data_IF_243151073425
#
_entry.id   IF_243151073425
#
_cell.length_a   1.000
_cell.length_b   1.000
_cell.length_c   1.000
_cell.angle_alpha   90.00
_cell.angle_beta   90.00
_cell.angle_gamma   90.00
#
_symmetry.space_group_name_H-M   'P 1'
#
loop_
_entity.id
_entity.type
_entity.pdbx_description
1 polymer ?
#
# COMPACT_ATOMS: atom_id res chain seq x y z
N UNK A 1 0.42 12.21 -1.30
CA UNK A 1 0.64 12.50 -2.63
C UNK A 1 1.55 13.94 -3.13
N UNK A 2 1.80 13.87 -4.62
CA UNK A 2 2.91 14.92 -5.18
C UNK A 2 1.85 16.65 -5.01
N UNK A 3 2.62 17.71 -4.29
CA UNK A 3 1.88 18.86 -4.01
C UNK A 3 2.43 19.29 -4.65
N UNK A 4 3.71 18.89 -4.94
CA UNK A 4 4.52 20.03 -6.02
C UNK A 4 5.25 19.16 -6.91
N UNK A 5 6.10 19.76 -8.04
CA UNK A 5 6.68 18.86 -8.45
C UNK A 5 7.78 18.39 -7.86
N UNK A 6 8.20 17.22 -7.73
CA UNK A 6 8.88 16.16 -6.83
C UNK A 6 8.83 16.32 -5.66
N UNK A 7 7.79 16.95 -5.02
CA UNK A 7 7.67 16.91 -3.19
C UNK A 7 6.53 16.00 -3.38
N UNK A 8 6.64 15.49 -2.61
CA UNK A 8 5.36 14.43 -1.73
C UNK A 8 5.30 14.15 -0.44
N UNK A 9 4.02 14.93 -0.35
CA UNK A 9 3.43 15.28 1.20
C UNK A 9 2.62 13.97 2.10
N UNK A 10 2.27 13.89 2.69
CA UNK A 10 1.19 12.45 3.28
C UNK A 10 2.03 12.32 4.75
N UNK A 11 1.01 11.76 5.59
CA UNK A 11 1.20 11.39 6.96
C UNK A 11 2.07 10.36 7.08
N UNK A 12 2.98 10.52 8.01
CA UNK A 12 3.76 9.34 8.38
C UNK A 12 4.03 9.27 10.12
N UNK A 13 3.85 8.52 10.56
CA UNK A 13 3.58 8.44 12.27
C UNK A 13 2.61 9.43 13.08
N UNK A 14 1.46 9.78 12.70
CA UNK A 14 0.56 10.67 13.02
C UNK A 14 1.36 12.22 12.55
N UNK A 15 2.53 12.26 12.18
CA UNK A 15 2.91 13.63 11.67
C UNK A 15 2.54 13.81 10.22
N UNK A 16 2.44 15.07 9.55
CA UNK A 16 2.86 15.20 8.33
C UNK A 16 4.34 15.82 7.53
N UNK A 17 4.38 15.38 7.16
CA UNK A 17 6.18 14.99 5.95
C UNK A 17 5.79 16.13 4.95
N UNK A 18 6.82 16.92 4.01
CA UNK A 18 7.16 16.80 2.76
C UNK A 18 8.56 15.92 2.40
N UNK A 19 8.61 15.33 1.49
CA UNK A 19 9.75 14.82 0.82
C UNK A 19 9.86 14.92 -0.18
N UNK A 20 11.50 14.91 -0.37
CA UNK A 20 11.62 15.40 -1.93
C UNK A 20 13.21 14.67 -1.90
N UNK A 21 13.87 14.35 -3.04
CA UNK A 21 15.07 13.60 -3.20
C UNK A 21 15.84 14.27 -4.48
N UNK A 22 17.05 14.18 -4.43
CA UNK A 22 18.23 14.43 -5.38
C UNK A 22 18.89 13.06 -5.49
N UNK A 23 20.08 12.88 -6.27
CA UNK A 23 20.72 11.45 -6.89
C UNK A 23 21.45 11.29 -5.27
N UNK A 24 21.56 11.74 -4.55
CA UNK A 24 22.54 11.17 -3.09
C UNK A 24 21.42 11.03 -1.61
N UNK A 25 20.86 12.13 -1.49
CA UNK A 25 20.16 12.47 -1.09
C UNK A 25 18.55 12.81 -0.47
N UNK A 26 17.86 12.33 0.35
CA UNK A 26 16.24 12.17 0.55
C UNK A 26 16.35 13.07 1.82
N UNK A 27 15.71 14.11 1.17
CA UNK A 27 15.41 15.92 2.17
C UNK A 27 14.17 15.35 2.98
N UNK A 28 13.97 15.74 4.29
CA UNK A 28 12.96 15.55 4.68
C UNK A 28 12.16 16.69 5.47
N UNK A 29 11.26 17.01 4.95
CA UNK A 29 10.42 18.23 6.32
C UNK A 29 9.42 17.89 7.10
N UNK A 30 9.14 18.24 8.29
CA UNK A 30 8.04 17.75 9.70
C UNK A 30 7.47 18.87 9.63
N UNK A 31 6.20 18.51 9.66
CA UNK A 31 5.39 19.93 10.11
C UNK A 31 4.50 19.90 11.83
N UNK A 32 5.04 20.45 12.35
CA UNK A 32 4.65 20.79 13.58
C UNK A 32 3.44 21.66 14.88
N UNK A 33 2.54 21.33 15.42
CA UNK A 33 1.27 22.55 15.84
C UNK A 33 0.72 22.62 15.10
N UNK A 34 -0.65 23.33 15.84
CA UNK A 34 -1.74 23.36 14.90
C UNK A 34 -1.59 24.68 13.36
N UNK A 35 -0.33 25.04 13.38
CA UNK A 35 0.05 26.44 12.53
C UNK A 35 1.17 25.78 11.03
N UNK A 36 1.18 24.76 11.30
CA UNK A 36 2.29 23.79 9.86
C UNK A 36 3.93 24.29 10.29
N UNK A 37 3.98 24.51 11.56
CA UNK A 37 5.61 25.13 11.63
C UNK A 37 6.79 23.68 10.89
N UNK A 38 7.05 24.14 9.61
CA UNK A 38 7.89 23.15 9.19
C UNK A 38 9.06 23.84 10.07
N UNK A 39 9.96 22.28 9.94
CA UNK A 39 11.35 22.29 10.72
C UNK A 39 12.50 21.11 10.36
N UNK A 40 13.13 20.85 10.49
CA UNK A 40 13.63 19.59 10.45
C UNK A 40 13.54 18.60 11.12
N UNK A 41 13.46 17.13 11.08
CA UNK A 41 13.18 16.04 12.02
C UNK A 41 14.45 15.83 13.16
N UNK A 42 13.81 15.55 14.37
CA UNK A 42 15.04 15.14 15.12
C UNK A 42 15.76 13.90 14.76
N UNK A 43 16.27 13.35 15.94
CA UNK A 43 17.12 11.79 15.21
C UNK A 43 15.46 10.76 15.27
N UNK A 44 14.86 10.98 16.25
CA UNK A 44 13.80 10.12 16.49
C UNK A 44 12.95 10.33 15.55
N UNK A 45 12.45 11.32 14.71
CA UNK A 45 11.30 10.90 13.95
C UNK A 45 12.26 10.61 12.24
N UNK A 46 13.76 10.76 12.48
CA UNK A 46 14.48 10.27 11.23
C UNK A 46 14.36 8.37 11.15
N UNK A 47 14.19 7.74 12.73
CA UNK A 47 14.32 6.49 12.45
C UNK A 47 12.80 6.03 12.41
N UNK A 48 11.37 6.60 12.14
CA UNK A 48 10.64 6.18 11.71
C UNK A 48 10.29 6.60 10.19
N UNK A 49 11.23 7.83 9.74
CA UNK A 49 11.64 7.38 8.09
C UNK A 49 12.44 6.90 8.23
N UNK A 50 13.42 6.30 8.71
CA UNK A 50 14.37 4.67 8.46
C UNK A 50 13.51 4.00 8.07
N UNK A 51 12.65 3.30 9.23
CA UNK A 51 11.84 2.47 9.01
C UNK A 51 11.19 2.38 8.23
N UNK A 52 10.02 2.84 7.89
CA UNK A 52 8.86 3.53 6.65
C UNK A 52 9.47 2.79 5.31
N UNK A 53 10.40 3.39 5.52
CA UNK A 53 11.28 3.56 3.93
C UNK A 53 12.06 2.20 3.83
N UNK A 54 12.42 1.10 5.31
CA UNK A 54 13.29 0.18 5.16
C UNK A 54 15.12 0.02 4.62
N UNK A 55 15.76 1.85 5.26
CA UNK A 55 16.26 2.43 4.93
C UNK A 55 17.51 1.77 4.97
N UNK A 56 17.56 0.56 6.00
CA UNK A 56 18.65 -0.47 6.41
C UNK A 56 18.68 -1.72 5.55
N UNK A 57 18.03 -1.62 4.60
CA UNK A 57 17.86 -3.02 3.59
C UNK A 57 18.95 -2.35 2.42
N UNK A 58 19.88 -2.90 2.09
CA UNK A 58 20.28 -2.97 0.67
C UNK A 58 20.03 -3.03 -0.24
N UNK A 59 19.70 -2.35 -1.24
CA UNK A 59 19.03 -2.54 -2.64
C UNK A 59 19.75 -3.14 -3.27
N UNK A 60 20.99 -2.34 -3.66
CA UNK A 60 21.93 -2.74 -4.35
C UNK A 60 22.66 -4.27 -4.25
N UNK A 61 22.60 -4.88 -3.10
CA UNK A 61 22.60 -6.44 -2.45
C UNK A 61 21.57 -7.27 -3.41
N UNK A 62 20.23 -6.69 -3.41
CA UNK A 62 18.60 -7.44 -3.27
C UNK A 62 19.08 -7.31 -5.65
N UNK A 63 19.22 -6.50 -6.32
CA UNK A 63 19.45 -7.00 -7.33
C UNK A 63 19.85 -5.54 -8.27
N UNK A 64 20.25 -6.18 -9.45
CA UNK A 64 21.41 -5.41 -10.43
C UNK A 64 20.20 -4.41 -11.30
N UNK A 65 18.84 -3.99 -10.98
CA UNK A 65 17.94 -3.63 -11.71
C UNK A 65 16.71 -3.00 -10.91
N UNK A 66 16.78 -2.96 -9.26
CA UNK A 66 16.25 -2.66 -8.73
C UNK A 66 15.76 -0.98 -7.90
N UNK A 67 14.89 -0.48 -8.59
CA UNK A 67 14.58 0.95 -8.39
C UNK A 67 13.22 1.06 -7.61
N UNK A 68 12.79 0.16 -7.00
CA UNK A 68 11.28 0.79 -6.31
C UNK A 68 11.67 -0.19 -4.77
N UNK A 69 11.33 0.56 -3.75
CA UNK A 69 11.42 0.20 -2.28
C UNK A 69 9.61 -0.39 -1.58
N UNK A 70 9.87 -1.58 -0.76
CA UNK A 70 8.36 -1.51 -0.28
C UNK A 70 8.12 -0.74 1.17
N UNK A 71 7.41 0.14 1.19
CA UNK A 71 7.42 0.32 2.20
C UNK A 71 6.97 -0.26 3.43
N UNK A 72 7.29 -0.18 4.73
CA UNK A 72 6.86 -0.50 6.21
C UNK A 72 6.02 -0.03 6.75
N UNK A 73 4.73 -0.28 6.12
CA UNK A 73 3.17 0.65 6.81
C UNK A 73 2.49 0.04 8.32
N UNK A 74 2.33 1.35 8.77
CA UNK A 74 1.06 1.31 9.90
C UNK A 74 0.18 -0.25 9.78
N UNK A 75 0.44 -1.33 10.65
CA UNK A 75 -0.51 -2.61 10.50
C UNK A 75 -2.08 -2.18 10.24
N UNK A 76 -2.94 -1.10 11.34
CA UNK A 76 -4.18 -0.84 11.23
C UNK A 76 -4.10 0.16 10.09
N UNK A 77 -3.27 1.37 9.58
CA UNK A 77 -3.36 1.96 8.29
C UNK A 77 -3.29 0.90 7.31
N UNK A 78 -2.42 -0.19 7.36
CA UNK A 78 -2.00 -1.09 6.02
C UNK A 78 -3.43 -2.10 5.81
N UNK A 79 -4.47 -2.15 6.71
CA UNK A 79 -4.97 -3.52 6.85
C UNK A 79 -6.12 -3.04 6.47
N UNK A 80 -6.77 -1.72 7.02
CA UNK A 80 -7.98 -0.96 6.12
C UNK A 80 -8.04 -0.30 5.22
N UNK A 81 -7.02 0.19 4.90
CA UNK A 81 -6.37 0.72 3.44
C UNK A 81 -6.42 -0.64 2.63
N UNK A 82 -6.14 -1.75 2.74
CA UNK A 82 -6.30 -2.90 1.69
C UNK A 82 -7.90 -3.34 1.92
N UNK A 83 -8.65 -3.46 3.08
CA UNK A 83 -9.94 -3.94 3.01
C UNK A 83 -10.80 -2.83 2.15
N UNK A 84 -10.54 -1.80 1.99
CA UNK A 84 -11.25 -0.68 1.28
C UNK A 84 -10.62 -0.97 -0.33
N UNK A 85 -9.52 -1.60 -0.64
CA UNK A 85 -8.88 -2.02 -1.87
C UNK A 85 -9.57 -2.88 -2.74
N UNK A 86 -10.55 -4.00 -2.08
CA UNK A 86 -10.46 -5.34 -2.69
C UNK A 86 -11.45 -5.10 -3.95
N UNK A 87 -11.34 -5.23 -5.00
CA UNK A 87 -12.07 -4.99 -6.10
C UNK A 87 -12.18 -3.67 -6.34
N UNK A 88 -11.30 -3.21 -6.82
CA UNK A 88 -11.36 -1.40 -6.94
C UNK A 88 -10.25 -0.86 -7.67
N UNK A 89 -10.35 0.26 -7.81
CA UNK A 89 -9.16 0.65 -8.62
C UNK A 89 -8.01 1.79 -7.72
N UNK A 90 -6.88 2.14 -8.09
CA UNK A 90 -6.23 3.14 -7.27
C UNK A 90 -6.56 4.21 -6.77
N UNK A 91 -7.13 4.98 -8.38
CA UNK A 91 -7.77 6.30 -8.01
C UNK A 91 -8.83 6.21 -6.69
N UNK A 92 -9.75 5.49 -6.93
CA UNK A 92 -10.93 5.45 -5.92
C UNK A 92 -10.07 4.83 -4.50
N UNK A 93 -9.29 3.91 -4.42
CA UNK A 93 -9.29 3.59 -3.32
C UNK A 93 -8.38 4.63 -2.26
N UNK A 94 -7.48 5.75 -3.16
CA UNK A 94 -7.01 6.76 -2.49
C UNK A 94 -8.30 7.54 -2.00
N UNK A 95 -9.01 7.94 -2.99
CA UNK A 95 -10.30 8.77 -2.33
C UNK A 95 -10.83 8.33 -1.22
N UNK A 96 -11.03 6.76 -1.39
CA UNK A 96 -11.89 6.41 -0.26
C UNK A 96 -11.17 6.22 0.87
N UNK A 97 -9.50 6.04 1.28
CA UNK A 97 -8.85 5.93 2.56
C UNK A 97 -8.95 7.44 2.68
N UNK A 98 -8.89 9.01 2.27
CA UNK A 98 -8.91 10.18 2.60
C UNK A 98 -9.99 10.88 3.12
N UNK A 99 -11.22 10.34 2.23
CA UNK A 99 -12.49 9.98 3.45
C UNK A 99 -12.62 9.58 4.37
N UNK A 100 -12.17 8.46 4.92
CA UNK A 100 -11.79 7.82 5.90
C UNK A 100 -11.38 8.23 6.97
N UNK A 101 -10.22 9.07 6.37
CA UNK A 101 -9.23 9.93 7.34
C UNK A 101 -9.57 10.68 8.03
N UNK A 102 -10.49 11.53 7.38
CA UNK A 102 -11.11 12.82 7.34
C UNK A 102 -12.58 12.51 7.87
N UNK A 103 -13.38 11.83 8.08
CA UNK A 103 -14.37 11.52 8.87
C UNK A 103 -14.14 10.77 10.06
N UNK A 104 -13.08 9.97 10.83
CA UNK A 104 -12.91 9.36 11.64
C UNK A 104 -11.43 9.39 12.01
N UNK A 105 -10.39 10.17 11.49
CA UNK A 105 -8.59 10.47 11.88
C UNK A 105 -8.91 11.85 13.03
N UNK A 106 -8.00 11.86 13.42
CA UNK A 106 -7.45 13.08 14.38
C UNK A 106 -7.58 13.94 13.29
N UNK A 107 -7.85 15.25 13.19
CA UNK A 107 -6.91 16.02 12.39
C UNK A 107 -6.01 16.93 12.87
N UNK A 108 -4.74 16.46 11.82
CA UNK A 108 -3.68 17.09 12.43
C UNK A 108 -2.92 18.31 12.46
N UNK A 109 -3.29 18.70 10.82
CA UNK A 109 -2.79 20.73 10.41
C UNK A 109 -3.61 20.35 9.60
N UNK A 110 -3.16 21.99 8.67
CA UNK A 110 -4.04 21.93 7.34
C UNK A 110 -2.33 23.02 6.82
N UNK A 111 -2.15 22.70 5.63
CA UNK A 111 -1.40 23.23 4.59
C UNK A 111 -1.86 23.30 4.00
N UNK A 112 -1.53 25.00 3.65
CA UNK A 112 -2.60 25.77 2.20
C UNK A 112 -4.11 24.92 2.61
N UNK A 113 -4.72 24.55 1.46
CA UNK A 113 -6.09 24.41 1.24
C UNK A 113 -6.06 22.88 1.43
N UNK A 114 -5.39 22.32 2.31
CA UNK A 114 -5.30 20.51 2.26
C UNK A 114 -5.12 20.54 3.73
N UNK A 115 -6.33 19.95 4.21
CA UNK A 115 -6.33 19.62 5.76
C UNK A 115 -5.30 18.20 5.91
N UNK A 116 -4.99 18.23 6.36
CA UNK A 116 -4.26 16.07 6.69
C UNK A 116 -4.88 15.95 8.06
N UNK A 117 -5.21 14.61 7.69
CA UNK A 117 -5.84 13.69 9.09
C UNK A 117 -4.82 12.17 9.27
N UNK A 118 -4.92 12.12 10.91
CA UNK A 118 -4.15 10.83 11.42
C UNK A 118 -5.09 9.85 10.36
N UNK A 119 -4.44 8.65 10.58
CA UNK A 119 -5.58 7.22 10.56
C UNK A 119 -5.91 7.24 11.37
N UNK A 120 -7.69 6.60 11.48
CA UNK A 120 -8.67 6.38 12.10
C UNK A 120 -8.02 5.60 13.38
N UNK A 121 -8.05 5.49 14.61
CA UNK A 121 -7.96 4.42 15.57
C UNK A 121 -9.37 3.52 15.86
N UNK A 122 -8.53 2.29 15.75
CA UNK A 122 -9.14 0.86 15.76
C UNK A 122 -10.79 1.69 16.71
N UNK A 123 -10.39 2.21 18.29
CA UNK A 123 -11.82 2.70 18.69
C UNK A 123 -12.83 3.75 18.04
N UNK A 124 -12.26 3.97 17.21
CA UNK A 124 -13.10 5.56 16.19
C UNK A 124 -13.54 4.28 14.71
N UNK A 125 -13.42 3.31 14.58
CA UNK A 125 -13.91 2.42 14.05
C UNK A 125 -14.28 1.39 14.42
N UNK A 126 -14.72 1.17 15.21
CA UNK A 126 -15.58 0.40 15.61
C UNK A 126 -16.72 0.94 16.55
N UNK A 127 -17.31 1.92 16.38
CA UNK A 127 -18.21 2.81 17.07
C UNK A 127 -19.72 2.29 15.66
N UNK A 128 -20.71 2.43 16.84
CA UNK A 128 -21.95 1.80 16.07
C UNK A 128 -22.60 2.65 15.28
N UNK A 129 -22.57 3.91 14.76
CA UNK A 129 -22.60 4.44 13.54
C UNK A 129 -21.44 4.35 12.14
N UNK A 130 -20.50 4.10 12.54
CA UNK A 130 -19.37 3.68 11.34
C UNK A 130 -19.63 3.12 10.21
N UNK A 131 -20.27 1.94 9.98
CA UNK A 131 -20.85 1.31 8.94
C UNK A 131 -21.83 2.43 7.77
N UNK A 132 -23.10 2.91 8.46
CA UNK A 132 -23.48 3.73 8.10
C UNK A 132 -23.27 5.27 7.52
N UNK A 133 -22.33 5.66 8.10
CA UNK A 133 -21.29 7.18 7.63
C UNK A 133 -20.49 6.42 6.38
N UNK A 134 -19.51 5.00 6.64
CA UNK A 134 -18.91 4.74 5.65
C UNK A 134 -19.37 4.10 4.09
N UNK A 135 -20.75 3.57 4.51
CA UNK A 135 -21.90 3.59 3.50
C UNK A 135 -22.05 5.46 2.16
N UNK A 136 -22.50 5.96 3.65
CA UNK A 136 -22.33 7.48 3.03
C UNK A 136 -21.58 8.25 1.99
N UNK A 137 -20.31 7.83 2.66
CA UNK A 137 -18.96 8.03 1.99
C UNK A 137 -18.28 7.10 0.82
N UNK A 138 -19.13 6.17 0.85
CA UNK A 138 -18.98 5.65 -1.00
C UNK A 138 -18.35 4.61 -0.93
N UNK A 139 -18.05 3.77 0.43
CA UNK A 139 -17.33 2.75 0.56
C UNK A 139 -18.25 1.21 0.55
N UNK A 140 -19.51 1.58 0.20
CA UNK A 140 -20.03 0.33 -0.30
C UNK A 140 -20.45 -0.85 0.46
N UNK A 141 -19.90 -2.15 0.28
CA UNK A 141 -20.37 -3.25 1.03
C UNK A 141 -19.16 -3.49 2.13
N UNK A 142 -18.43 -2.62 1.86
CA UNK A 142 -16.84 -2.79 2.64
C UNK A 142 -16.62 -1.84 3.76
N UNK A 143 -17.75 -0.59 3.53
CA UNK A 143 -18.35 -0.30 5.20
C UNK A 143 -18.02 -1.18 6.15
N UNK A 144 -19.13 -1.97 5.81
CA UNK A 144 -19.66 -3.72 7.02
C UNK A 144 -17.84 -4.15 7.68
N UNK A 145 -17.16 -4.45 6.37
CA UNK A 145 -15.48 -5.23 7.30
C UNK A 145 -14.67 -4.34 7.59
N UNK A 146 -14.89 -2.84 7.56
CA UNK A 146 -14.05 -1.80 8.07
C UNK A 146 -14.29 -1.99 9.71
N UNK A 147 -16.13 -1.50 9.96
CA UNK A 147 -16.71 -1.75 11.29
C UNK A 147 -16.80 -2.85 12.13
N UNK A 148 -16.46 -4.47 11.08
CA UNK A 148 -16.78 -5.45 11.59
C UNK A 148 -15.58 -5.85 11.78
N UNK A 149 -14.61 -5.53 11.40
CA UNK A 149 -12.59 -5.98 11.53
C UNK A 149 -12.34 -5.34 12.74
N UNK A 150 -12.97 -3.84 12.93
CA UNK A 150 -12.27 -3.23 13.98
C UNK A 150 -12.89 -3.47 15.28
N UNK A 151 -14.13 -3.82 15.35
CA UNK A 151 -14.94 -4.67 16.41
C UNK A 151 -14.30 -5.62 17.01
N UNK A 152 -14.20 -7.02 15.96
CA UNK A 152 -13.32 -8.21 15.92
C UNK A 152 -12.02 -8.13 17.00
N UNK A 153 -11.70 -7.33 16.57
CA UNK A 153 -9.97 -6.38 17.02
C UNK A 153 -10.01 -6.15 18.37
N UNK A 154 -10.80 -5.55 18.34
CA UNK A 154 -11.45 -4.98 19.56
C UNK A 154 -11.59 -5.57 20.54
N UNK A 155 -12.68 -6.59 20.27
CA UNK A 155 -13.71 -7.22 21.34
C UNK A 155 -13.09 -8.86 21.53
N UNK A 156 -12.67 -9.15 20.37
CA UNK A 156 -12.49 -10.39 20.40
C UNK A 156 -10.96 -11.02 20.25
N UNK A 157 -10.17 -10.17 20.57
CA UNK A 157 -8.62 -10.57 19.73
C UNK A 157 -7.50 -9.69 20.99
N UNK A 158 -8.22 -8.88 21.72
CA UNK A 158 -7.09 -8.20 22.36
C UNK A 158 -6.86 -6.90 21.75
N UNK A 159 -7.13 -6.61 21.07
CA UNK A 159 -6.75 -5.15 20.52
C UNK A 159 -5.28 -4.78 19.50
N UNK A 160 -5.49 -3.93 19.77
CA UNK A 160 -3.92 -3.23 19.07
C UNK A 160 -3.10 -4.44 19.27
N UNK A 161 -2.49 -4.41 20.39
CA UNK A 161 -1.88 -5.44 20.90
C UNK A 161 -1.12 -7.21 20.03
N UNK A 162 -2.95 -7.63 19.71
CA UNK A 162 -2.66 -8.82 18.54
C UNK A 162 -2.44 -8.25 17.77
N UNK A 163 -2.68 -7.26 16.82
CA UNK A 163 -1.94 -6.92 15.32
C UNK A 163 -0.42 -6.95 15.20
N UNK A 164 -0.07 -6.43 16.61
CA UNK A 164 1.60 -5.63 16.57
C UNK A 164 2.04 -7.19 16.34
N UNK A 165 1.16 -7.98 17.28
CA UNK A 165 2.48 -9.28 17.82
C UNK A 165 2.91 -10.13 16.23
N UNK A 166 1.62 -10.07 15.45
CA UNK A 166 1.75 -10.54 14.21
C UNK A 166 2.78 -10.57 12.92
N UNK A 167 3.38 -9.11 13.52
CA UNK A 167 5.10 -9.14 12.89
C UNK A 167 6.27 -10.07 13.21
N UNK A 168 5.86 -10.35 14.74
CA UNK A 168 6.66 -11.06 15.15
C UNK A 168 6.39 -12.91 14.91
N UNK A 169 5.01 -13.09 14.87
CA UNK A 169 4.63 -14.40 13.81
C UNK A 169 5.55 -14.79 12.97
N UNK A 170 5.44 -16.14 12.10
CA UNK A 170 5.62 -16.77 11.07
C UNK A 170 4.65 -16.24 10.15
N UNK A 171 4.79 -16.06 8.83
CA UNK A 171 4.04 -15.62 8.19
C UNK A 171 2.48 -16.44 7.90
N UNK A 172 3.02 -18.01 8.09
CA UNK A 172 1.68 -18.43 7.85
C UNK A 172 0.68 -18.40 9.08
N UNK A 173 1.46 -17.85 10.20
CA UNK A 173 0.34 -17.63 11.31
C UNK A 173 -0.73 -16.59 11.41
N UNK A 174 0.39 -15.58 10.86
CA UNK A 174 0.11 -14.06 10.39
C UNK A 174 -1.24 -14.09 9.68
N UNK A 175 -0.52 -14.61 8.12
CA UNK A 175 -1.80 -14.79 7.13
C UNK A 175 -2.87 -15.09 7.78
N UNK A 176 -3.14 -16.87 8.00
CA UNK A 176 -4.26 -17.63 8.68
C UNK A 176 -5.12 -16.36 9.18
N UNK A 177 -4.30 -15.70 10.75
CA UNK A 177 -4.69 -14.90 11.40
C UNK A 177 -5.84 -13.62 10.81
N UNK A 178 -4.92 -13.10 9.82
CA UNK A 178 -5.82 -12.44 9.35
C UNK A 178 -6.90 -12.54 8.61
N UNK A 179 -6.99 -14.04 8.03
CA UNK A 179 -7.77 -14.25 6.81
C UNK A 179 -9.12 -14.69 8.16
N UNK A 180 -9.07 -14.41 9.21
CA UNK A 180 -10.61 -14.51 9.92
C UNK A 180 -11.37 -13.04 10.24
N UNK A 181 -10.38 -12.20 9.66
CA UNK A 181 -10.93 -11.04 9.67
C UNK A 181 -12.81 -10.75 8.46
N UNK A 182 -13.34 -9.95 8.66
CA UNK A 182 -14.59 -9.62 8.03
C UNK A 182 -13.86 -9.24 6.67
N UNK A 183 -13.69 -9.39 5.29
CA UNK A 183 -12.96 -8.66 4.20
C UNK A 183 -11.86 -9.12 4.02
N UNK A 184 -11.37 -9.62 4.72
CA UNK A 184 -9.55 -9.71 4.62
C UNK A 184 -9.99 -11.21 3.65
N UNK A 185 -9.38 -11.42 2.69
CA UNK A 185 -9.21 -12.99 1.71
C UNK A 185 -7.66 -12.74 1.99
N UNK A 186 -7.23 -14.01 0.93
CA UNK A 186 -5.86 -14.45 0.93
C UNK A 186 -4.86 -13.23 0.09
N UNK A 187 -5.62 -12.32 -0.69
CA UNK A 187 -4.78 -11.45 -1.36
C UNK A 187 -4.32 -10.01 -0.42
N UNK A 188 -5.38 -9.93 0.59
CA UNK A 188 -5.22 -8.88 1.41
C UNK A 188 -4.42 -9.49 2.67
N UNK A 189 -4.64 -10.37 3.27
CA UNK A 189 -4.00 -11.01 4.07
C UNK A 189 -2.30 -10.88 3.45
N UNK A 190 -2.01 -11.16 2.25
CA UNK A 190 -0.37 -11.41 1.60
C UNK A 190 -0.15 -9.69 1.68
N UNK A 191 -1.04 -8.76 0.95
CA UNK A 191 -0.55 -7.66 1.18
C UNK A 191 -0.28 -6.90 2.61
N UNK A 192 -1.09 -7.15 3.72
CA UNK A 192 -0.87 -6.78 4.66
C UNK A 192 0.12 -7.32 5.69
N UNK A 193 0.63 -8.84 5.23
CA UNK A 193 1.74 -9.38 5.73
C UNK A 193 3.23 -8.89 5.06
N UNK A 194 3.07 -8.59 3.78
CA UNK A 194 4.17 -7.82 3.04
C UNK A 194 4.29 -6.79 3.26
N UNK A 195 3.45 -5.34 3.98
CA UNK A 195 3.62 -4.26 3.60
C UNK A 195 3.41 -3.79 4.79
N UNK A 196 2.78 -4.36 6.07
CA UNK A 196 3.40 -3.55 7.53
C UNK A 196 3.16 -5.09 8.29
N UNK A 197 3.73 -6.19 8.48
CA UNK A 197 4.25 -7.35 9.37
C UNK A 197 5.06 -8.39 8.70
N UNK A 198 6.30 -7.19 8.25
CA UNK A 198 7.31 -8.14 8.02
C UNK A 198 7.80 -9.13 7.63
N UNK A 199 6.70 -9.38 6.48
CA UNK A 199 6.98 -10.66 5.99
C UNK A 199 7.46 -10.81 4.28
N UNK A 200 8.65 -10.49 3.85
CA UNK A 200 8.73 -10.00 2.78
C UNK A 200 8.52 -10.94 1.60
N UNK A 201 8.96 -12.62 1.86
CA UNK A 201 8.42 -13.56 1.35
C UNK A 201 6.93 -13.32 0.96
N UNK A 202 6.11 -12.75 1.20
CA UNK A 202 4.57 -12.81 1.15
C UNK A 202 4.43 -12.18 -0.26
N UNK A 203 3.45 -13.18 -0.76
CA UNK A 203 3.21 -12.87 -2.69
C UNK A 203 1.62 -12.43 -2.79
N UNK A 204 1.31 -11.04 -2.86
CA UNK A 204 0.02 -10.95 -3.00
C UNK A 204 -0.56 -11.90 -4.97
N UNK A 205 -1.39 -12.55 -4.53
CA UNK A 205 -1.82 -13.01 -6.24
C UNK A 205 -2.89 -12.89 -6.05
N UNK A 206 -3.36 -11.32 -7.41
CA UNK A 206 -4.34 -11.19 -8.05
C UNK A 206 -4.28 -11.26 -9.85
N UNK A 207 -5.68 -11.11 -10.60
CA UNK A 207 -5.68 -11.25 -11.62
C UNK A 207 -4.38 -10.50 -12.42
N UNK A 208 -3.49 -9.33 -11.96
CA UNK A 208 -2.14 -8.72 -12.59
C UNK A 208 -1.08 -10.25 -12.52
N UNK A 209 -0.86 -10.59 -11.52
CA UNK A 209 -0.13 -11.74 -10.97
C UNK A 209 -0.51 -12.63 -11.92
N UNK A 210 -1.29 -13.54 -12.15
CA UNK A 210 -1.91 -14.10 -13.09
C UNK A 210 -1.37 -13.85 -14.51
N UNK A 211 -1.64 -13.04 -15.12
CA UNK A 211 -1.30 -12.41 -16.64
C UNK A 211 0.17 -12.21 -16.41
N UNK A 212 1.15 -11.71 -15.05
CA UNK A 212 2.55 -11.64 -15.45
C UNK A 212 2.85 -13.36 -15.59
N UNK A 213 2.60 -14.39 -14.19
CA UNK A 213 3.29 -15.48 -14.86
C UNK A 213 2.94 -16.13 -16.07
N UNK A 214 1.92 -15.73 -16.81
CA UNK A 214 1.18 -16.71 -18.03
C UNK A 214 2.26 -15.81 -19.17
N UNK A 215 2.49 -14.78 -18.97
CA UNK A 215 2.93 -13.96 -20.38
C UNK A 215 4.49 -14.11 -20.07
N UNK A 216 4.96 -13.51 -18.79
CA UNK A 216 6.38 -13.30 -19.04
C UNK A 216 7.00 -14.92 -18.80
N UNK A 217 6.54 -15.99 -18.13
CA UNK A 217 6.98 -17.27 -17.22
C UNK A 217 6.15 -18.59 -18.11
N UNK A 218 5.58 -18.38 -18.80
CA UNK A 218 4.66 -19.36 -19.52
C UNK A 218 4.05 -20.10 -18.46
N UNK A 219 3.79 -19.65 -17.59
CA UNK A 219 3.43 -20.70 -15.93
C UNK A 219 2.07 -21.12 -16.29
N UNK A 220 1.63 -22.56 -15.91
CA UNK A 220 0.52 -23.10 -15.95
C UNK A 220 0.13 -24.16 -14.73
N UNK A 221 -0.92 -23.40 -14.11
CA UNK A 221 -1.34 -24.56 -12.60
C UNK A 221 -0.89 -26.04 -13.10
N UNK A 222 -0.06 -26.84 -12.16
CA UNK A 222 0.11 -28.31 -11.95
C UNK A 222 -0.76 -29.48 -11.66
N UNK A 223 -0.93 -28.50 -10.04
CA UNK A 223 -1.69 -28.60 -8.51
C UNK A 223 -3.37 -29.05 -8.59
N UNK A 224 -3.73 -28.67 -10.04
CA UNK A 224 -5.44 -28.26 -10.39
C UNK A 224 -5.51 -28.29 -11.49
N UNK A 225 -6.93 -29.22 -12.08
CA UNK A 225 -7.39 -28.78 -12.86
C UNK A 225 -7.86 -27.29 -13.95
N UNK A 226 -8.20 -26.67 -12.55
CA UNK A 226 -8.54 -25.22 -12.60
C UNK A 226 -7.64 -24.17 -13.77
N UNK A 227 -8.41 -24.02 -15.20
CA UNK A 227 -7.91 -23.15 -15.95
C UNK A 227 -7.34 -21.48 -15.74
N UNK A 228 -7.58 -21.49 -14.17
CA UNK A 228 -7.73 -19.98 -13.96
C UNK A 228 -7.90 -19.47 -12.18
N UNK A 229 -7.79 -18.23 -11.91
CA UNK A 229 -7.93 -18.10 -10.41
C UNK A 229 -8.73 -18.77 -9.70
N UNK A 230 -7.70 -19.65 -8.39
CA UNK A 230 -8.24 -20.42 -7.89
C UNK A 230 -7.83 -20.33 -5.68
N UNK A 231 -8.47 -20.69 -5.59
CA UNK A 231 -7.80 -20.14 -3.91
C UNK A 231 -6.29 -21.42 -3.99
N UNK A 232 -6.73 -22.54 -4.22
CA UNK A 232 -5.57 -23.65 -4.51
C UNK A 232 -4.66 -23.46 -5.80
N UNK A 233 -4.62 -22.37 -6.92
CA UNK A 233 -3.99 -22.20 -8.09
C UNK A 233 -3.13 -20.93 -7.71
N UNK A 234 -3.84 -19.92 -6.94
CA UNK A 234 -3.01 -19.21 -6.33
C UNK A 234 -2.26 -19.14 -5.37
N UNK A 235 -1.93 -20.31 -4.40
CA UNK A 235 -1.25 -20.50 -3.57
C UNK A 235 -0.53 -20.97 -4.27
N UNK A 236 -0.44 -22.36 -5.45
CA UNK A 236 0.48 -22.59 -6.03
C UNK A 236 1.45 -21.72 -7.02
N UNK A 237 0.52 -20.03 -7.60
CA UNK A 237 1.21 -19.53 -7.94
C UNK A 237 2.25 -18.52 -6.99
N UNK A 238 1.94 -18.18 -5.82
CA UNK A 238 2.47 -17.51 -4.45
C UNK A 238 3.84 -18.22 -4.29
N UNK A 239 3.97 -19.69 -4.50
CA UNK A 239 5.04 -20.48 -3.97
C UNK A 239 5.96 -20.82 -4.93
N UNK A 240 5.05 -20.62 -6.37
CA UNK A 240 6.01 -20.41 -7.85
C UNK A 240 6.92 -19.13 -7.58
N UNK A 241 6.69 -18.32 -7.44
CA UNK A 241 7.57 -16.51 -6.98
C UNK A 241 8.35 -16.73 -5.94
N UNK A 242 7.84 -17.50 -4.58
CA UNK A 242 8.80 -17.56 -3.68
C UNK A 242 9.34 -18.17 -4.20
N UNK A 243 9.64 -19.35 -4.35
CA UNK A 243 10.61 -20.44 -5.14
C UNK A 243 11.82 -19.92 -5.74
N UNK A 244 11.37 -19.17 -6.89
CA UNK A 244 12.03 -18.28 -8.02
C UNK A 244 13.12 -16.98 -7.75
N UNK A 245 12.19 -15.79 -6.23
CA UNK A 245 12.73 -15.03 -6.09
C UNK A 245 13.30 -15.23 -4.54
N UNK A 246 12.67 -16.25 -3.76
CA UNK A 246 13.60 -16.67 -2.45
C UNK A 246 13.00 -15.58 -1.44
N UNK A 247 13.62 -15.44 -0.51
CA UNK A 247 12.89 -14.82 0.79
C UNK A 247 12.58 -13.18 0.37
N UNK A 248 12.76 -12.80 -0.41
CA UNK A 248 12.47 -11.22 -0.65
C UNK A 248 11.30 -11.10 -2.18
N UNK A 249 10.79 -12.52 -2.30
CA UNK A 249 9.89 -12.64 -3.16
C UNK A 249 8.87 -11.62 -3.53
N UNK A 250 7.72 -11.00 -2.53
CA UNK A 250 7.18 -10.23 -2.34
C UNK A 250 7.48 -8.42 -2.68
N UNK A 251 8.74 -8.23 -2.69
CA UNK A 251 9.75 -6.96 -3.11
C UNK A 251 10.27 -7.29 -4.45
N UNK A 252 10.18 -8.23 -4.94
CA UNK A 252 10.83 -8.67 -6.15
C UNK A 252 8.83 -8.29 -7.34
N UNK A 253 8.30 -8.94 -6.31
CA UNK A 253 6.85 -8.91 -7.17
C UNK A 253 6.72 -7.52 -7.37
N UNK A 254 6.73 -6.10 -6.36
CA UNK A 254 6.77 -4.49 -6.00
C UNK A 254 7.41 -4.25 -7.92
N UNK A 255 8.29 -4.27 -7.78
CA UNK A 255 9.19 -3.91 -9.05
C UNK A 255 8.52 -4.62 -10.45
N UNK A 256 7.69 -5.46 -10.55
CA UNK A 256 7.11 -6.09 -11.75
C UNK A 256 5.75 -5.24 -11.97
N UNK A 257 5.72 -5.05 -10.61
CA UNK A 257 3.84 -4.29 -10.72
C UNK A 257 3.95 -2.61 -10.85
N UNK A 258 4.92 -2.32 -10.53
CA UNK A 258 5.48 -0.85 -10.63
C UNK A 258 6.08 -0.35 -12.06
N UNK A 259 6.43 -1.54 -12.82
CA UNK A 259 6.91 -1.81 -14.39
C UNK A 259 5.65 -2.04 -14.93
N UNK A 260 4.43 -2.42 -14.43
CA UNK A 260 3.49 -2.83 -15.80
C UNK A 260 2.50 -1.79 -15.47
N UNK A 261 2.77 -0.95 -14.42
CA UNK A 261 1.54 -0.10 -14.49
C UNK A 261 2.28 1.31 -15.15
N UNK A 262 3.32 1.38 -15.19
CA UNK A 262 3.89 2.46 -16.29
C UNK A 262 3.66 2.35 -17.63
N UNK A 263 3.25 1.00 -18.20
CA UNK A 263 3.16 0.22 -19.31
C UNK A 263 1.73 0.77 -19.58
N UNK A 264 1.15 0.34 -18.24
CA UNK A 264 -0.31 0.87 -18.43
C UNK A 264 -1.05 2.30 -18.63
N UNK A 265 0.01 3.02 -17.96
CA UNK A 265 -0.22 4.29 -17.88
C UNK A 265 0.13 5.13 -19.60
N UNK A 266 1.13 4.66 -19.80
CA UNK A 266 1.93 4.57 -21.21
C UNK A 266 0.96 4.35 -22.77
N UNK A 267 0.39 3.26 -22.25
CA UNK A 267 -0.99 2.53 -23.39
C UNK A 267 -1.94 3.53 -23.13
N UNK A 268 -2.50 4.31 -22.19
CA UNK A 268 -3.55 5.17 -22.20
C UNK A 268 -2.84 6.49 -22.75
N UNK A 269 -2.28 7.11 -22.60
CA UNK A 269 -1.80 8.49 -23.74
C UNK A 269 -1.48 8.40 -24.77
N UNK A 270 -2.51 9.22 -25.00
CA UNK A 270 -2.52 9.73 -26.75
C UNK A 270 -1.57 9.71 -27.54
N UNK A 271 -1.35 9.21 -28.94
CA UNK A 271 0.25 9.21 -29.33
C UNK A 271 0.92 11.02 -29.41
N UNK A 272 1.56 11.44 -29.12
CA UNK A 272 2.20 12.49 -29.34
C UNK A 272 2.05 13.20 -30.96
N UNK A 273 0.94 14.06 -30.86
CA UNK A 273 0.88 15.25 -32.34
C UNK A 273 2.26 15.04 -32.74
N UNK A 274 2.64 14.59 -33.65
CA UNK A 274 3.61 14.58 -34.73
C UNK A 274 3.54 16.32 -35.30
N UNK A 275 4.99 17.74 -34.31
CA UNK A 275 4.63 18.53 -34.77
C UNK A 275 4.98 18.37 -36.47
N UNK A 276 4.21 18.85 -36.89
CA UNK A 276 4.51 19.18 -38.58
C UNK A 276 5.67 20.71 -38.16
N UNK A 277 6.94 19.99 -38.79
CA UNK A 277 7.72 20.97 -38.98
C UNK A 277 7.50 21.55 -40.54
N UNK A 278 7.24 23.02 -39.98
CA UNK A 278 7.26 24.03 -41.17
C UNK A 278 8.44 24.54 -41.75
N UNK A 279 8.43 23.78 -42.32
CA UNK A 279 9.45 24.19 -43.96
C UNK A 279 9.21 25.62 -44.04
N UNK A 280 10.39 26.61 -43.44
CA UNK A 280 10.37 28.04 -44.04
C UNK A 280 10.32 27.87 -45.25
N UNK A 281 9.89 28.94 -45.91
CA UNK A 281 10.25 29.17 -47.53
C UNK A 281 11.48 29.66 -47.41
N UNK A 282 12.53 28.98 -48.31
CA UNK A 282 13.58 29.80 -49.32
C UNK A 282 13.24 30.13 -49.92
N UNK A 283 13.70 31.69 -50.30
CA UNK A 283 14.00 32.68 -51.27
C UNK A 283 12.96 33.82 -50.66
#
# INVERSE_FOLDING_TARGET
>A
MEQSPAHWSGVLADQVWTLTQTEEQLYCTVYRGDKGRAGKPTLEELKAVRQYFQLDVNLAQLYHHWSVRLLQQDPIECLFSFICSSNNNIVRITGMVERLCQAFGPRLIQLDDVTYYGFPSLQALAGPEVEAQLRKLGLGYRARYVSASARAILEERGGLPWLQQLRKAPYEEAHKALCTLPGVGTKVADCICLMALDKPQAVPVDIHMWQIAQRDYSWHPTTTQAKGPSPQANKELGNFFRSLWGPYAGWAQAVLFSADLRHTRRAQEPPAKRRKRRMGPEG
#
